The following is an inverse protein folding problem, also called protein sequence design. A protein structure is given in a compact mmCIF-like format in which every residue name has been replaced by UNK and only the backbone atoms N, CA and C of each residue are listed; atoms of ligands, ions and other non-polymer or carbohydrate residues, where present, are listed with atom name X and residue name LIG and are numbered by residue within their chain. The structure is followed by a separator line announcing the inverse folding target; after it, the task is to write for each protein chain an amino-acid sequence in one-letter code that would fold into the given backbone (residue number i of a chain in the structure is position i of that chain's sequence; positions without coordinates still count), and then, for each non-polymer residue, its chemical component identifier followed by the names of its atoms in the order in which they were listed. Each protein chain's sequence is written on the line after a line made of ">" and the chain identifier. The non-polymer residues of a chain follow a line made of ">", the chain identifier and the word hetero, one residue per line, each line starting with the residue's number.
data_IF_443588799788
#
_entry.id   IF_443588799788
#
_cell.length_a   1.000
_cell.length_b   1.000
_cell.length_c   1.000
_cell.angle_alpha   90.00
_cell.angle_beta   90.00
_cell.angle_gamma   90.00
#
_symmetry.space_group_name_H-M   'P 1'
#
loop_
_entity.id
_entity.type
_entity.pdbx_description
1 polymer ?
#
# COMPACT_ATOMS: atom_id res chain seq x y z
N UNK A 1 -9.60 5.92 -20.13
CA UNK A 1 -9.72 5.13 -21.24
C UNK A 1 -8.92 4.96 -21.76
N UNK A 2 -7.86 4.62 -21.15
CA UNK A 2 -6.51 4.59 -22.29
C UNK A 2 -5.63 5.56 -22.70
N UNK A 3 -6.35 7.04 -22.42
CA UNK A 3 -5.56 8.09 -23.02
C UNK A 3 -5.15 9.17 -22.20
N UNK A 4 -3.91 9.52 -22.26
CA UNK A 4 -3.49 10.52 -21.32
C UNK A 4 -4.34 11.59 -21.21
N UNK A 5 -4.36 12.29 -19.97
CA UNK A 5 -5.19 13.30 -19.57
C UNK A 5 -4.36 14.98 -19.89
N UNK A 6 -4.76 15.97 -19.87
CA UNK A 6 -4.50 17.08 -20.01
C UNK A 6 -3.62 17.16 -18.73
N UNK A 7 -2.13 17.28 -18.93
CA UNK A 7 -1.53 17.99 -17.49
C UNK A 7 -1.85 18.58 -16.79
N UNK A 8 -1.45 18.13 -15.27
CA UNK A 8 -2.16 19.04 -14.43
C UNK A 8 -0.60 19.70 -13.78
N UNK A 9 -0.81 20.74 -13.55
CA UNK A 9 0.27 21.92 -13.05
C UNK A 9 -0.01 21.79 -11.74
N UNK A 10 1.03 21.07 -10.56
CA UNK A 10 0.60 21.04 -9.25
C UNK A 10 0.61 22.31 -8.76
N UNK A 11 1.12 23.45 -9.02
CA UNK A 11 1.09 24.99 -8.51
C UNK A 11 2.37 24.96 -6.88
N UNK A 12 2.78 26.03 -6.66
CA UNK A 12 2.68 26.05 -5.48
C UNK A 12 2.48 24.99 -4.27
N UNK A 13 3.50 24.51 -3.80
CA UNK A 13 5.20 24.56 -3.62
C UNK A 13 5.70 23.79 -4.29
N UNK A 14 5.22 23.16 -5.26
CA UNK A 14 5.88 22.24 -5.88
C UNK A 14 6.41 22.57 -7.40
N UNK A 15 5.36 23.40 -8.12
CA UNK A 15 5.69 23.95 -9.41
C UNK A 15 6.22 25.57 -9.10
N UNK A 16 7.25 25.88 -9.50
CA UNK A 16 7.83 27.44 -9.03
C UNK A 16 8.31 28.23 -10.31
N UNK A 17 8.85 29.26 -9.84
CA UNK A 17 9.81 29.73 -11.11
C UNK A 17 11.45 29.00 -11.57
N UNK A 18 11.39 28.30 -10.48
CA UNK A 18 12.96 27.60 -10.52
C UNK A 18 12.50 26.59 -11.98
N UNK A 19 13.79 25.79 -11.88
CA UNK A 19 13.68 24.53 -12.77
C UNK A 19 13.03 23.49 -11.73
N UNK A 20 12.30 22.80 -12.08
CA UNK A 20 12.14 21.86 -11.58
C UNK A 20 11.53 20.34 -12.50
N UNK A 21 12.20 19.16 -12.20
CA UNK A 21 13.08 18.46 -13.53
C UNK A 21 12.60 17.23 -12.82
N UNK A 22 12.34 16.14 -13.50
CA UNK A 22 13.12 14.39 -13.20
C UNK A 22 11.96 14.21 -12.22
N UNK A 23 11.02 14.35 -11.83
CA UNK A 23 10.13 14.06 -10.59
C UNK A 23 10.00 12.36 -10.43
N UNK A 24 10.53 11.74 -9.00
CA UNK A 24 9.90 10.24 -9.06
C UNK A 24 9.04 10.07 -7.51
N UNK A 25 8.16 9.48 -7.87
CA UNK A 25 7.14 9.25 -6.25
C UNK A 25 7.58 7.93 -6.26
N UNK A 26 7.52 8.15 -4.15
CA UNK A 26 7.23 6.64 -4.03
C UNK A 26 5.70 6.10 -4.03
N UNK A 27 6.32 4.62 -3.35
CA UNK A 27 5.02 3.78 -3.88
C UNK A 27 3.94 3.58 -3.31
N UNK A 28 4.21 4.78 -2.49
CA UNK A 28 2.69 4.84 -1.07
C UNK A 28 2.25 5.93 -2.03
N UNK A 29 2.66 6.88 -3.08
CA UNK A 29 2.51 7.93 -3.48
C UNK A 29 2.56 9.62 -2.65
N UNK A 30 3.40 9.10 -1.44
CA UNK A 30 3.11 10.11 -0.18
C UNK A 30 4.60 10.87 -0.09
N UNK A 31 5.47 10.98 -1.09
CA UNK A 31 7.02 11.24 -1.16
C UNK A 31 7.37 11.93 -2.55
N UNK A 32 7.73 12.71 -3.31
CA UNK A 32 7.86 13.23 -4.42
C UNK A 32 9.67 13.79 -4.27
N UNK A 33 9.93 13.11 -4.97
CA UNK A 33 11.27 13.34 -4.95
C UNK A 33 11.51 14.35 -6.39
N UNK A 34 12.16 15.45 -6.70
CA UNK A 34 12.65 15.61 -7.73
C UNK A 34 13.97 16.68 -8.01
N UNK A 35 14.41 17.25 -8.90
CA UNK A 35 15.49 17.94 -9.08
C UNK A 35 15.03 19.26 -9.16
N UNK A 36 15.58 20.10 -8.29
CA UNK A 36 15.57 21.56 -8.54
C UNK A 36 16.53 22.44 -8.26
N UNK A 37 16.68 24.05 -9.06
CA UNK A 37 17.83 24.76 -8.71
C UNK A 37 17.33 26.37 -7.92
N UNK A 38 16.10 25.70 -7.37
CA UNK A 38 15.31 26.68 -6.37
C UNK A 38 16.02 27.09 -5.01
N UNK A 39 15.87 28.24 -4.51
CA UNK A 39 16.78 28.58 -3.47
C UNK A 39 16.88 27.62 -2.16
N UNK A 40 18.71 27.68 -1.74
CA UNK A 40 18.18 27.24 -0.17
C UNK A 40 18.99 25.64 -0.43
N UNK A 41 19.59 25.32 -1.90
CA UNK A 41 20.58 24.01 -2.09
C UNK A 41 22.03 24.60 -2.11
N UNK A 42 22.67 23.41 -2.45
CA UNK A 42 24.23 23.53 -2.36
C UNK A 42 25.03 23.58 -3.59
N UNK A 43 24.44 23.77 -4.79
CA UNK A 43 24.90 23.63 -5.79
C UNK A 43 23.96 24.39 -6.97
N UNK A 44 24.08 23.92 -8.43
CA UNK A 44 23.46 23.92 -9.37
C UNK A 44 21.95 23.20 -9.02
N UNK A 45 21.89 22.42 -9.58
CA UNK A 45 20.69 21.37 -9.56
C UNK A 45 20.30 20.26 -8.11
N UNK A 46 19.96 20.69 -7.28
CA UNK A 46 19.86 19.33 -6.03
C UNK A 46 18.53 18.63 -5.92
N UNK A 47 18.82 17.81 -5.33
CA UNK A 47 17.38 16.84 -5.26
C UNK A 47 16.56 17.66 -4.14
N UNK A 48 15.45 17.76 -3.86
CA UNK A 48 14.55 17.84 -3.00
C UNK A 48 13.39 17.01 -2.55
N UNK A 49 13.05 16.46 -1.82
CA UNK A 49 11.43 16.01 -1.27
C UNK A 49 10.71 17.21 -0.67
N UNK A 50 8.64 16.55 -1.48
CA UNK A 50 8.29 16.73 -0.80
C UNK A 50 6.90 16.03 -0.33
N UNK A 51 6.23 16.22 0.99
CA UNK A 51 5.32 15.04 1.30
C UNK A 51 4.06 16.14 0.96
N UNK A 52 2.74 14.34 1.30
CA UNK A 52 1.66 14.71 0.43
C UNK A 52 1.02 14.46 1.90
N UNK A 53 -0.04 15.27 2.19
CA UNK A 53 -0.76 15.37 3.42
C UNK A 53 -1.99 14.91 3.58
N UNK A 54 -3.02 14.21 4.61
CA UNK A 54 -4.05 13.97 4.22
C UNK A 54 -5.30 14.63 3.61
N UNK A 55 -5.04 16.14 3.66
CA UNK A 55 -5.87 16.63 2.50
C UNK A 55 -5.38 16.54 1.01
N UNK A 56 -4.39 15.78 0.73
CA UNK A 56 -4.22 15.68 -0.54
C UNK A 56 -2.92 17.67 -1.23
N UNK A 57 -2.30 17.86 -0.18
CA UNK A 57 -1.64 19.26 -0.49
C UNK A 57 -0.02 18.84 -0.23
N UNK A 58 0.66 19.11 -0.86
CA UNK A 58 2.07 18.55 -0.78
C UNK A 58 3.20 19.58 -0.26
N UNK A 59 3.62 19.58 1.05
CA UNK A 59 4.37 20.08 1.65
C UNK A 59 5.74 21.35 1.19
N UNK A 60 5.83 22.29 2.03
CA UNK A 60 7.29 22.89 1.45
C UNK A 60 8.39 21.77 1.38
N UNK A 61 9.03 22.01 -0.23
CA UNK A 61 10.08 21.31 -0.47
C UNK A 61 11.20 21.17 0.80
N UNK A 62 11.52 19.99 0.78
CA UNK A 62 13.54 19.95 1.77
C UNK A 62 14.44 19.28 0.93
N UNK A 63 15.25 20.17 1.12
CA UNK A 63 16.58 19.47 0.15
C UNK A 63 17.34 18.62 0.66
N UNK A 64 17.74 17.51 0.51
CA UNK A 64 18.30 16.53 0.47
C UNK A 64 19.43 16.47 1.44
N UNK A 65 20.41 17.25 1.54
CA UNK A 65 20.99 17.63 2.35
C UNK A 65 22.55 17.30 1.88
N UNK A 66 23.79 17.56 2.26
CA UNK A 66 25.23 17.50 1.89
C UNK A 66 25.40 16.34 1.31
N UNK A 67 25.28 15.30 1.88
CA UNK A 67 25.04 14.02 1.86
C UNK A 67 24.89 13.41 0.45
N UNK A 68 23.95 13.98 -0.28
CA UNK A 68 23.28 14.19 -1.51
C UNK A 68 23.63 15.05 -2.38
N UNK A 69 23.63 16.04 -2.10
CA UNK A 69 23.84 17.12 -3.46
C UNK A 69 25.19 17.85 -2.90
N UNK A 70 25.97 18.30 -3.83
CA UNK A 70 26.96 18.67 -4.21
C UNK A 70 27.19 19.85 -4.38
N UNK A 71 28.21 20.94 -5.01
CA UNK A 71 28.61 22.02 -5.79
C UNK A 71 28.01 21.56 -7.46
N UNK A 72 28.08 20.49 -7.40
CA UNK A 72 27.38 20.34 -9.24
C UNK A 72 25.90 20.11 -9.29
N UNK A 73 25.56 19.52 -10.36
CA UNK A 73 24.73 19.00 -10.41
C UNK A 73 23.88 17.40 -9.99
N UNK A 74 22.76 17.71 -9.19
CA UNK A 74 22.01 16.02 -8.88
C UNK A 74 20.79 16.35 -9.85
N UNK A 75 20.32 15.10 -10.50
CA UNK A 75 19.18 14.54 -11.43
C UNK A 75 18.59 13.72 -11.30
N UNK A 76 17.65 13.79 -11.89
CA UNK A 76 17.18 12.10 -12.10
C UNK A 76 16.78 11.14 -11.13
N UNK A 77 16.57 11.49 -9.84
CA UNK A 77 15.82 10.69 -8.88
C UNK A 77 15.09 9.78 -9.27
N UNK A 78 15.34 8.67 -8.36
CA UNK A 78 14.45 7.02 -8.45
C UNK A 78 14.77 7.10 -7.08
N UNK A 79 13.20 7.05 -6.35
CA UNK A 79 12.81 6.63 -5.36
C UNK A 79 12.21 4.97 -5.74
N UNK A 80 12.55 3.74 -5.30
CA UNK A 80 12.60 2.48 -5.41
C UNK A 80 11.54 2.05 -4.59
N UNK A 81 10.51 0.85 -5.52
CA UNK A 81 9.17 0.68 -4.64
C UNK A 81 9.26 0.34 -3.61
N UNK A 82 10.58 0.05 -2.45
CA UNK A 82 10.84 -0.15 -1.50
C UNK A 82 10.90 0.66 -0.49
N UNK A 83 10.90 2.16 -0.83
CA UNK A 83 10.71 3.37 -0.46
C UNK A 83 11.26 3.51 0.93
N UNK A 84 13.17 3.34 0.74
CA UNK A 84 14.01 3.44 1.50
C UNK A 84 15.43 3.35 0.20
N UNK A 85 14.88 3.22 -0.90
CA UNK A 85 16.57 3.03 -1.54
C UNK A 85 16.64 4.27 -2.60
N UNK A 86 17.53 5.12 -3.08
CA UNK A 86 17.27 6.45 -3.81
C UNK A 86 18.73 6.16 -4.90
N UNK A 87 17.97 6.17 -5.96
CA UNK A 87 19.31 6.24 -6.86
C UNK A 87 19.17 7.76 -7.68
N UNK A 88 20.10 8.21 -8.24
CA UNK A 88 19.94 9.61 -8.87
C UNK A 88 21.54 9.49 -9.39
N UNK A 89 21.46 10.84 -10.14
CA UNK A 89 22.83 11.08 -11.47
C UNK A 89 23.49 12.13 -10.79
N UNK A 90 24.47 12.37 -10.74
CA UNK A 90 25.21 13.30 -10.05
C UNK A 90 26.46 13.37 -11.31
N UNK A 91 27.22 14.73 -10.98
CA UNK A 91 28.19 15.04 -12.03
C UNK A 91 29.13 16.02 -11.06
N UNK A 92 28.62 16.34 -9.87
CA UNK A 92 30.05 16.59 -8.38
C UNK A 92 30.23 15.36 -7.55
N UNK A 93 29.81 14.42 -7.52
CA UNK A 93 30.21 13.55 -7.17
C UNK A 93 31.34 12.76 -7.25
N UNK A 94 32.73 11.92 -7.09
CA UNK A 94 33.50 10.91 -7.81
C UNK A 94 32.85 10.29 -8.59
N UNK A 95 33.58 9.84 -9.55
CA UNK A 95 33.05 9.47 -10.29
C UNK A 95 33.89 9.03 -11.68
N UNK A 96 33.24 8.56 -13.31
CA UNK A 96 33.67 7.97 -13.99
C UNK A 96 33.73 8.80 -15.49
N UNK A 97 32.79 9.60 -15.16
CA UNK A 97 32.21 10.77 -16.65
C UNK A 97 31.39 11.61 -16.31
N UNK A 98 30.75 12.07 -17.14
CA UNK A 98 29.82 13.18 -16.89
C UNK A 98 28.32 13.29 -15.58
N UNK A 99 27.52 12.96 -15.93
CA UNK A 99 26.94 12.56 -14.97
C UNK A 99 26.82 10.94 -14.82
N UNK A 100 26.98 10.62 -13.45
CA UNK A 100 27.47 9.14 -13.43
C UNK A 100 25.86 8.68 -12.13
N UNK A 101 25.36 7.10 -11.78
CA UNK A 101 24.26 7.04 -11.20
C UNK A 101 25.24 6.74 -9.94
N UNK A 102 24.32 6.86 -8.77
CA UNK A 102 24.90 6.28 -7.71
C UNK A 102 23.42 5.93 -6.90
N UNK A 103 23.41 4.97 -5.66
CA UNK A 103 22.08 4.71 -4.54
C UNK A 103 22.89 5.24 -3.56
N UNK A 104 21.83 5.93 -2.74
CA UNK A 104 21.67 6.21 -1.38
C UNK A 104 20.75 5.50 -0.22
N UNK A 105 20.72 4.90 0.93
CA UNK A 105 19.70 4.34 1.44
C UNK A 105 19.36 5.30 2.34
N UNK A 106 17.99 5.43 2.56
CA UNK A 106 17.42 6.43 3.79
C UNK A 106 17.56 5.42 5.18
N UNK A 107 18.02 6.12 5.83
CA UNK A 107 18.54 5.89 7.66
C UNK A 107 17.29 6.44 7.84
N UNK A 108 16.89 5.31 9.58
CA UNK A 108 15.65 5.79 10.35
C UNK A 108 15.58 7.51 10.76
N UNK A 109 16.26 8.44 10.67
CA UNK A 109 16.32 9.70 10.95
C UNK A 109 16.18 10.60 9.68
N UNK A 110 15.68 9.87 8.81
CA UNK A 110 15.25 10.09 7.47
C UNK A 110 16.24 10.88 6.76
N UNK A 111 17.65 10.67 6.98
CA UNK A 111 18.97 10.68 6.49
C UNK A 111 19.23 10.14 5.52
N UNK A 112 20.36 10.43 4.41
CA UNK A 112 20.72 9.67 3.75
C UNK A 112 22.08 8.50 4.17
N UNK A 113 21.95 7.72 3.56
CA UNK A 113 23.73 7.06 3.48
C UNK A 113 25.05 7.89 2.52
N UNK A 114 25.72 7.46 2.97
CA UNK A 114 26.91 7.78 1.85
C UNK A 114 26.23 7.52 0.22
N UNK A 115 26.19 8.18 -0.61
CA UNK A 115 25.89 8.07 -2.16
C UNK A 115 27.16 6.98 -2.69
N UNK A 116 26.89 5.72 -2.91
CA UNK A 116 27.57 4.93 -3.39
C UNK A 116 27.51 4.52 -5.41
N UNK A 117 29.07 5.13 -5.51
CA UNK A 117 28.88 4.86 -7.16
C UNK A 117 28.58 3.48 -7.54
N UNK A 118 27.46 3.62 -8.81
CA UNK A 118 27.11 2.15 -9.45
C UNK A 118 27.89 1.31 -9.97
N UNK A 119 29.71 2.34 -10.59
CA UNK A 119 30.83 1.72 -11.88
C UNK A 119 30.33 1.00 -13.07
N UNK A 120 31.04 0.86 -13.25
CA UNK A 120 30.81 -0.04 -14.64
C UNK A 120 30.56 -1.27 -14.53
N UNK A 121 28.98 -2.04 -15.23
CA UNK A 121 28.65 -1.26 -16.72
C UNK A 121 27.60 -0.21 -16.36
N UNK A 122 26.90 0.29 -15.02
CA UNK A 122 25.95 1.53 -15.45
C UNK A 122 26.53 2.56 -15.84
N UNK A 123 27.89 2.97 -15.18
CA UNK A 123 28.43 3.98 -15.23
C UNK A 123 30.06 3.64 -15.95
N UNK A 124 29.82 4.62 -17.24
CA UNK A 124 30.80 5.04 -18.02
C UNK A 124 31.64 6.31 -18.10
N UNK A 125 32.39 6.53 -19.04
CA UNK A 125 32.63 8.54 -19.32
C UNK A 125 32.06 9.27 -19.90
N UNK A 126 30.72 8.52 -20.14
CA UNK A 126 29.72 9.50 -21.04
C UNK A 126 28.69 9.85 -19.78
N UNK A 127 27.48 10.27 -20.02
CA UNK A 127 26.52 10.81 -19.42
C UNK A 127 25.32 9.63 -19.26
N UNK A 128 25.56 8.98 -17.76
CA UNK A 128 24.91 8.15 -17.51
C UNK A 128 23.36 8.86 -16.80
N UNK A 129 22.29 8.91 -16.97
CA UNK A 129 21.36 9.04 -16.05
C UNK A 129 20.17 8.75 -16.14
N UNK A 130 18.98 8.95 -15.17
CA UNK A 130 17.26 8.76 -15.52
C UNK A 130 17.33 7.11 -15.52
N UNK A 131 18.20 6.64 -14.34
CA UNK A 131 18.21 5.01 -13.79
C UNK A 131 16.61 5.04 -13.29
N UNK A 132 16.08 4.04 -13.74
CA UNK A 132 14.80 3.56 -13.06
C UNK A 132 15.15 1.74 -12.84
N UNK A 133 14.57 0.84 -11.76
CA UNK A 133 14.71 -0.68 -11.38
C UNK A 133 13.43 -1.07 -11.27
N UNK A 134 13.47 -2.19 -11.49
CA UNK A 134 11.90 -2.86 -11.72
C UNK A 134 12.42 -3.56 -10.39
N UNK A 135 11.05 -4.02 -10.27
CA UNK A 135 10.48 -4.14 -8.99
C UNK A 135 11.13 -4.93 -8.47
N UNK A 136 11.48 -6.03 -9.05
CA UNK A 136 12.45 -7.32 -8.70
C UNK A 136 13.97 -6.75 -7.96
N UNK A 137 14.50 -5.60 -8.16
CA UNK A 137 15.55 -4.50 -7.69
C UNK A 137 16.94 -5.48 -8.85
N UNK A 138 16.36 -6.14 -9.48
CA UNK A 138 17.60 -6.92 -10.56
C UNK A 138 17.95 -6.10 -11.37
N UNK A 139 16.92 -5.85 -12.21
CA UNK A 139 17.46 -4.93 -13.80
C UNK A 139 17.16 -3.70 -13.15
N UNK A 140 18.05 -2.39 -14.01
CA UNK A 140 18.32 -0.93 -13.90
C UNK A 140 17.85 -0.92 -15.34
N UNK A 141 17.30 0.20 -15.73
CA UNK A 141 17.50 0.64 -16.98
C UNK A 141 17.47 2.11 -16.95
N UNK A 142 18.34 2.79 -18.06
CA UNK A 142 19.40 3.99 -17.87
C UNK A 142 19.21 4.80 -19.10
N UNK A 143 19.56 6.05 -19.26
CA UNK A 143 19.28 6.60 -20.71
C UNK A 143 21.33 6.64 -20.64
N UNK A 144 21.90 6.42 -21.83
CA UNK A 144 23.62 6.91 -21.78
C UNK A 144 23.57 7.22 -23.33
N UNK A 145 24.75 8.06 -23.39
CA UNK A 145 25.54 8.42 -24.58
C UNK A 145 26.35 7.10 -25.45
N UNK A 146 27.09 5.85 -24.66
CA UNK A 146 27.71 5.13 -24.66
C UNK A 146 27.74 4.69 -25.83
N UNK A 147 26.81 4.53 -26.49
CA UNK A 147 26.85 4.41 -28.08
C UNK A 147 26.89 5.28 -29.10
N UNK A 148 28.05 6.25 -29.52
CA UNK A 148 28.23 7.67 -29.73
C UNK A 148 27.56 7.65 -31.11
N UNK A 149 27.16 7.03 -31.85
CA UNK A 149 26.90 7.09 -33.09
C UNK A 149 25.17 7.79 -32.83
N UNK A 150 24.17 7.54 -31.88
CA UNK A 150 22.97 8.16 -31.96
C UNK A 150 22.38 9.12 -31.10
N UNK A 151 23.27 9.57 -30.65
CA UNK A 151 23.14 10.57 -28.71
C UNK A 151 22.61 9.67 -27.89
N UNK A 152 21.38 9.74 -26.81
CA UNK A 152 21.36 8.88 -25.68
C UNK A 152 20.30 7.81 -26.27
N UNK A 153 20.96 6.22 -26.02
CA UNK A 153 19.71 5.71 -26.06
C UNK A 153 19.29 4.82 -24.47
N UNK A 154 18.81 4.21 -24.60
CA UNK A 154 18.37 3.31 -23.18
C UNK A 154 19.14 1.58 -23.23
N UNK A 155 19.85 2.03 -21.89
CA UNK A 155 20.31 0.55 -22.07
C UNK A 155 19.55 0.22 -20.07
N UNK A 156 19.98 -1.35 -20.50
CA UNK A 156 19.67 -1.85 -19.02
C UNK A 156 20.86 -2.98 -18.78
N UNK A 157 20.92 -2.95 -17.52
CA UNK A 157 21.55 -3.97 -16.83
C UNK A 157 21.79 -4.93 -15.11
N UNK A 158 21.96 -6.03 -15.39
CA UNK A 158 21.99 -6.53 -14.25
C UNK A 158 22.67 -5.96 -12.88
N UNK A 159 22.35 -5.44 -11.59
CA UNK A 159 22.86 -4.70 -10.67
C UNK A 159 23.40 -5.90 -9.50
N UNK A 160 24.72 -5.37 -9.27
CA UNK A 160 25.06 -6.17 -8.60
C UNK A 160 24.24 -6.39 -6.80
N UNK A 161 24.57 -7.00 -6.18
CA UNK A 161 23.63 -7.09 -5.24
C UNK A 161 23.97 -6.52 -3.62
N UNK A 162 25.31 -5.88 -3.55
CA UNK A 162 25.52 -4.57 -3.28
C UNK A 162 24.66 -3.49 -3.32
N UNK A 163 24.25 -3.36 -4.50
CA UNK A 163 23.61 -2.10 -4.72
C UNK A 163 22.52 -2.17 -5.42
N UNK A 164 21.61 -3.44 -5.31
CA UNK A 164 20.41 -3.89 -5.16
C UNK A 164 19.50 -2.76 -4.13
N UNK A 165 17.90 -2.60 -4.34
CA UNK A 165 16.91 -2.08 -3.43
C UNK A 165 16.30 -3.80 -2.89
N UNK A 166 15.48 -3.50 -1.77
CA UNK A 166 14.86 -4.42 -1.23
C UNK A 166 13.75 -5.21 -2.49
N UNK A 167 13.52 -6.26 -3.15
CA UNK A 167 12.75 -6.61 -3.96
C UNK A 167 11.28 -5.94 -3.20
N UNK A 168 10.45 -5.96 -4.33
CA UNK A 168 9.07 -5.85 -4.20
C UNK A 168 8.08 -6.68 -5.17
N UNK A 169 6.86 -7.08 -4.35
CA UNK A 169 6.08 -7.88 -4.94
C UNK A 169 4.93 -6.45 -4.69
N UNK A 170 3.37 -6.86 -5.61
CA UNK A 170 2.71 -6.05 -5.97
C UNK A 170 1.16 -6.81 -5.95
N UNK A 171 0.29 -5.95 -5.68
CA UNK A 171 -1.20 -6.23 -5.54
C UNK A 171 -2.03 -5.68 -6.91
N UNK A 172 -2.47 -6.47 -7.81
CA UNK A 172 -2.96 -6.03 -8.89
C UNK A 172 -4.78 -6.29 -8.39
N UNK A 173 -5.78 -5.70 -8.27
CA UNK A 173 -6.87 -5.31 -7.53
C UNK A 173 -8.15 -5.21 -9.28
N UNK A 174 -9.17 -5.65 -9.46
CA UNK A 174 -10.05 -4.92 -9.65
C UNK A 174 -11.29 -5.20 -9.27
N UNK A 175 -12.15 -4.44 -8.98
CA UNK A 175 -13.42 -3.86 -8.02
C UNK A 175 -14.62 -3.56 -8.92
N UNK A 176 -15.46 -4.45 -8.47
CA UNK A 176 -16.92 -4.84 -9.53
C UNK A 176 -17.90 -4.97 -8.28
N UNK A 177 -19.12 -4.71 -9.16
CA UNK A 177 -20.69 -5.07 -7.89
C UNK A 177 -20.76 -6.18 -8.00
N UNK A 178 -21.37 -6.97 -6.85
CA UNK A 178 -21.63 -8.11 -6.84
C UNK A 178 -22.00 -8.75 -7.55
N UNK A 179 -23.72 -7.78 -7.88
CA UNK A 179 -24.79 -8.35 -8.63
C UNK A 179 -24.83 -8.20 -10.21
N UNK A 180 -24.70 -6.66 -10.45
CA UNK A 180 -24.31 -6.46 -11.76
C UNK A 180 -22.91 -7.03 -12.16
N UNK A 181 -21.87 -6.85 -11.90
CA UNK A 181 -20.29 -7.45 -12.46
C UNK A 181 -19.96 -5.98 -13.43
N UNK A 182 -20.88 -4.94 -12.50
CA UNK A 182 -20.51 -3.70 -13.03
C UNK A 182 -19.03 -3.00 -12.41
N UNK A 183 -17.98 -2.76 -13.24
CA UNK A 183 -16.45 -1.83 -12.28
C UNK A 183 -17.58 -0.96 -11.75
N UNK A 184 -16.54 -0.38 -10.56
CA UNK A 184 -16.66 0.12 -9.22
C UNK A 184 -15.39 1.17 -9.35
N UNK A 185 -15.66 2.55 -9.23
CA UNK A 185 -14.52 3.32 -8.61
C UNK A 185 -14.93 3.25 -6.91
N UNK A 186 -14.13 2.68 -6.32
CA UNK A 186 -14.09 2.43 -4.82
C UNK A 186 -12.66 3.11 -4.43
N UNK A 187 -12.76 3.09 -2.78
CA UNK A 187 -11.52 3.76 -1.79
C UNK A 187 -11.06 2.48 -1.75
N UNK A 188 -9.61 1.94 -1.62
CA UNK A 188 -8.98 1.24 -1.32
C UNK A 188 -7.98 1.79 0.22
N UNK A 189 -7.59 0.97 1.16
CA UNK A 189 -6.77 1.28 2.43
C UNK A 189 -5.96 -0.03 2.27
N UNK A 190 -4.69 -0.14 2.79
CA UNK A 190 -3.44 -1.20 2.61
C UNK A 190 -2.78 -0.78 4.04
N UNK A 191 -2.61 -1.59 4.95
CA UNK A 191 -2.46 -2.09 6.41
C UNK A 191 -1.50 -2.34 6.49
N UNK A 192 0.17 -2.22 7.01
CA UNK A 192 1.11 -3.30 7.90
C UNK A 192 0.58 -3.23 9.00
N UNK A 193 0.13 -4.89 9.15
CA UNK A 193 -0.49 -5.52 9.95
C UNK A 193 0.12 -5.52 11.36
N UNK A 194 1.70 -5.40 11.13
CA UNK A 194 2.95 -5.92 12.24
C UNK A 194 2.86 -4.52 13.06
N UNK A 195 2.69 -3.66 11.98
CA UNK A 195 3.54 -2.48 12.99
C UNK A 195 1.66 -1.66 12.64
N UNK A 196 0.66 -1.71 12.33
CA UNK A 196 -0.98 -1.00 12.71
C UNK A 196 -0.70 -0.15 12.33
N UNK A 197 -0.20 0.37 10.67
CA UNK A 197 0.00 1.46 10.05
C UNK A 197 -0.54 1.58 8.62
N UNK A 198 -1.69 2.66 7.71
CA UNK A 198 -1.83 2.72 6.98
C UNK A 198 -1.02 2.97 6.32
N UNK A 199 -0.06 2.35 5.30
CA UNK A 199 0.89 2.15 4.88
C UNK A 199 -0.06 3.35 3.31
N UNK A 200 -0.75 2.79 3.01
CA UNK A 200 -1.52 3.29 1.35
C UNK A 200 -3.16 3.82 1.50
N UNK A 201 -3.58 4.52 1.18
CA UNK A 201 -4.88 4.73 0.92
C UNK A 201 -5.32 5.59 -0.19
N UNK A 202 -6.18 5.14 -1.31
CA UNK A 202 -5.85 5.72 -2.40
C UNK A 202 -7.59 5.02 -2.98
N UNK A 203 -7.87 5.63 -4.21
CA UNK A 203 -9.13 4.97 -5.24
C UNK A 203 -8.78 4.43 -6.46
N UNK A 204 -9.62 2.99 -7.06
CA UNK A 204 -9.17 2.80 -7.52
C UNK A 204 -9.59 3.53 -9.19
N UNK A 205 -9.24 3.41 -10.15
CA UNK A 205 -9.23 3.80 -11.58
C UNK A 205 -11.04 3.53 -12.18
N UNK A 206 -11.54 4.75 -13.43
CA UNK A 206 -12.19 4.37 -13.98
C UNK A 206 -12.85 3.07 -14.18
N UNK A 207 -12.22 2.02 -14.42
CA UNK A 207 -12.32 0.71 -14.82
C UNK A 207 -12.65 -0.39 -13.63
N UNK A 208 -12.17 0.02 -12.22
CA UNK A 208 -12.52 -0.27 -10.82
C UNK A 208 -11.05 -1.17 -11.24
N UNK A 209 -9.97 -0.74 -11.50
CA UNK A 209 -8.82 -1.36 -11.06
C UNK A 209 -7.91 -0.67 -10.43
N UNK A 210 -6.82 -1.21 -9.39
CA UNK A 210 -5.85 -0.84 -8.74
C UNK A 210 -4.45 -1.39 -9.12
N UNK A 211 -2.96 -0.96 -8.84
CA UNK A 211 -2.43 -1.52 -8.29
C UNK A 211 -1.34 -1.04 -6.97
N UNK A 212 -0.89 -2.00 -6.61
CA UNK A 212 0.05 -1.35 -5.60
C UNK A 212 1.32 -2.06 -5.29
N UNK A 213 2.65 -1.42 -5.10
CA UNK A 213 3.63 -2.27 -4.84
C UNK A 213 3.94 -2.34 -3.42
N UNK A 214 4.33 -3.74 -2.98
CA UNK A 214 4.08 -4.00 -1.52
C UNK A 214 5.55 -4.63 -1.09
N UNK A 215 6.40 -3.82 -0.04
CA UNK A 215 8.01 -4.66 0.81
C UNK A 215 7.49 -6.41 0.71
N UNK A 216 8.00 -6.91 0.49
CA UNK A 216 7.87 -8.73 0.98
C UNK A 216 8.48 -8.37 2.27
N UNK A 217 8.19 -9.27 2.95
CA UNK A 217 8.68 -10.08 4.51
C UNK A 217 7.39 -9.12 5.85
N UNK A 218 6.13 -9.22 4.92
CA UNK A 218 5.11 -8.28 5.60
C UNK A 218 3.72 -8.59 5.72
N UNK A 219 3.18 -8.76 6.53
CA UNK A 219 1.59 -9.18 6.86
C UNK A 219 0.59 -7.76 6.50
N UNK A 220 -0.03 -7.76 5.14
CA UNK A 220 -1.00 -6.66 4.57
C UNK A 220 -2.54 -6.90 5.27
N UNK A 221 -3.19 -5.88 5.90
CA UNK A 221 -4.63 -6.06 5.68
C UNK A 221 -4.89 -5.12 4.46
N UNK A 222 -5.99 -5.33 3.46
CA UNK A 222 -6.47 -4.24 2.84
C UNK A 222 -8.13 -4.56 3.20
N UNK A 223 -8.33 -3.16 2.99
CA UNK A 223 -10.31 -2.60 3.12
C UNK A 223 -10.15 -1.79 1.73
N UNK A 224 -11.52 -2.26 1.13
CA UNK A 224 -12.24 -1.61 -0.39
C UNK A 224 -13.49 -1.39 0.64
N UNK A 225 -13.86 0.20 0.11
CA UNK A 225 -15.06 0.69 0.68
C UNK A 225 -15.89 1.71 -0.40
N UNK A 226 -17.32 1.43 -0.52
CA UNK A 226 -17.72 2.67 -1.45
C UNK A 226 -19.40 3.19 -1.03
N UNK A 227 -19.78 4.07 -0.70
CA UNK A 227 -20.87 4.32 -0.48
C UNK A 227 -21.55 3.50 -1.02
N UNK A 228 -22.79 2.97 -0.51
CA UNK A 228 -23.98 1.73 -0.84
C UNK A 228 -24.22 0.41 -0.80
N UNK A 229 -22.30 0.14 -0.29
CA UNK A 229 -22.11 -1.38 -0.57
C UNK A 229 -21.47 -1.55 1.02
N UNK A 230 -21.67 -3.19 1.21
CA UNK A 230 -20.51 -3.64 2.36
C UNK A 230 -18.94 -3.74 1.59
N UNK A 231 -18.27 -2.97 2.74
CA UNK A 231 -17.03 -2.77 2.74
C UNK A 231 -16.44 -4.90 3.04
N UNK A 232 -15.38 -4.40 1.64
CA UNK A 232 -14.49 -5.94 1.67
C UNK A 232 -13.56 -5.85 2.59
N UNK A 233 -12.84 -6.57 3.18
CA UNK A 233 -11.50 -6.87 3.85
C UNK A 233 -11.06 -8.13 3.84
N UNK A 234 -9.35 -8.29 4.01
CA UNK A 234 -8.60 -9.31 3.38
C UNK A 234 -7.08 -9.02 4.03
N UNK A 235 -6.81 -10.02 4.43
CA UNK A 235 -5.27 -10.26 4.88
C UNK A 235 -4.47 -11.63 3.89
N UNK A 236 -3.18 -11.02 4.27
CA UNK A 236 -2.18 -11.84 3.36
C UNK A 236 -0.81 -11.10 3.37
N UNK A 237 0.15 -12.49 3.71
CA UNK A 237 1.32 -12.81 4.16
C UNK A 237 2.42 -12.18 2.53
N UNK A 238 3.20 -11.52 2.28
CA UNK A 238 3.91 -11.49 1.08
C UNK A 238 5.29 -11.99 1.60
N UNK A 239 5.02 -13.25 1.65
CA UNK A 239 6.24 -14.38 1.92
C UNK A 239 5.56 -15.60 1.29
N UNK A 240 7.24 -16.34 0.55
CA UNK A 240 6.94 -17.70 -0.16
C UNK A 240 6.26 -17.74 -1.53
N UNK A 241 5.03 -18.00 -1.50
CA UNK A 241 3.91 -18.27 -2.75
C UNK A 241 3.74 -17.15 -3.45
N UNK A 242 3.74 -15.72 -2.74
CA UNK A 242 4.00 -14.84 -3.22
C UNK A 242 4.81 -14.09 -2.77
N UNK A 243 5.93 -14.21 -4.43
CA UNK A 243 7.36 -13.72 -4.32
C UNK A 243 7.40 -12.57 -5.48
N UNK A 244 8.12 -12.08 -5.51
CA UNK A 244 8.08 -10.97 -6.65
C UNK A 244 7.93 -10.92 -8.35
N UNK A 245 7.43 -12.76 -8.61
CA UNK A 245 7.39 -13.05 -9.79
C UNK A 245 6.07 -13.42 -9.83
N UNK A 246 5.34 -14.17 -8.88
CA UNK A 246 4.44 -14.21 -8.31
C UNK A 246 3.28 -12.86 -7.97
N UNK A 247 2.55 -12.25 -8.47
CA UNK A 247 1.79 -11.28 -7.60
C UNK A 247 0.17 -11.32 -7.50
N UNK A 248 0.09 -10.82 -6.30
CA UNK A 248 -1.10 -11.21 -5.99
C UNK A 248 -2.47 -10.28 -7.01
N UNK A 249 -2.85 -11.60 -7.62
CA UNK A 249 -3.97 -10.92 -8.39
C UNK A 249 -5.39 -11.06 -7.76
N UNK A 250 -6.33 -10.26 -7.36
CA UNK A 250 -7.69 -10.27 -6.97
C UNK A 250 -9.14 -9.55 -7.66
N UNK A 251 -9.59 -10.23 -7.70
CA UNK A 251 -11.24 -9.74 -8.38
C UNK A 251 -11.90 -9.87 -7.30
N UNK A 252 -12.11 -8.34 -6.67
CA UNK A 252 -12.94 -8.09 -5.53
C UNK A 252 -14.09 -7.90 -5.77
N UNK A 253 -15.36 -8.32 -5.22
CA UNK A 253 -16.80 -8.01 -5.47
C UNK A 253 -17.12 -7.39 -4.29
N UNK A 254 -17.85 -6.11 -4.45
CA UNK A 254 -18.61 -5.39 -3.59
C UNK A 254 -20.09 -5.65 -3.92
N UNK A 255 -20.42 -5.85 -2.42
CA UNK A 255 -21.94 -6.51 -2.59
C UNK A 255 -22.93 -5.21 -1.84
N UNK A 256 -23.91 -4.80 -3.14
CA UNK A 256 -24.89 -3.54 -2.35
C UNK A 256 -25.16 -3.77 -0.90
N UNK A 257 -25.65 -2.41 0.32
CA UNK A 257 -26.34 -2.98 1.59
C UNK A 257 -27.86 -3.28 1.49
N UNK A 258 -28.29 -4.45 1.16
CA UNK A 258 -29.27 -4.64 1.29
C UNK A 258 -29.45 -6.06 2.67
N UNK A 259 -31.00 -6.16 2.92
CA UNK A 259 -31.68 -7.53 3.82
C UNK A 259 -31.15 -8.49 3.93
N UNK A 260 -30.28 -9.41 4.25
CA UNK A 260 -30.14 -10.74 4.11
C UNK A 260 -28.05 -10.93 3.73
N UNK A 261 -27.62 -9.81 2.98
CA UNK A 261 -26.41 -9.37 2.73
C UNK A 261 -25.44 -9.81 3.99
N UNK A 262 -24.38 -10.40 3.65
CA UNK A 262 -23.09 -10.86 4.83
C UNK A 262 -21.69 -9.98 4.05
N UNK A 263 -21.17 -9.72 4.91
CA UNK A 263 -19.67 -9.26 5.01
C UNK A 263 -18.65 -10.03 6.11
N UNK A 264 -17.43 -10.23 5.48
CA UNK A 264 -16.55 -10.95 6.09
C UNK A 264 -15.65 -9.92 6.88
N UNK A 265 -15.40 -10.25 8.54
CA UNK A 265 -14.40 -9.15 8.77
C UNK A 265 -12.91 -10.13 9.20
N UNK A 266 -12.32 -10.01 8.07
CA UNK A 266 -11.36 -10.89 7.75
C UNK A 266 -10.20 -10.24 8.92
N UNK A 267 -9.82 -9.31 8.98
CA UNK A 267 -9.04 -8.44 10.02
C UNK A 267 -9.68 -8.26 11.41
N UNK A 268 -10.45 -9.16 12.00
CA UNK A 268 -10.48 -9.18 13.46
C UNK A 268 -9.96 -10.69 14.12
N UNK A 269 -9.39 -10.10 14.90
CA UNK A 269 -7.82 -10.91 15.47
C UNK A 269 -8.82 -11.12 17.02
N UNK A 270 -8.61 -12.43 17.46
CA UNK A 270 -8.23 -12.72 19.06
C UNK A 270 -6.92 -13.65 19.50
N UNK A 271 -6.70 -13.99 20.33
CA UNK A 271 -5.77 -14.84 21.21
C UNK A 271 -6.08 -15.74 20.83
N UNK A 272 -5.38 -17.11 20.86
CA UNK A 272 -5.81 -18.41 21.12
C UNK A 272 -6.52 -18.54 22.23
N UNK A 273 -7.95 -19.23 22.22
CA UNK A 273 -9.16 -19.75 22.65
C UNK A 273 -9.62 -17.83 24.01
N UNK A 274 -9.46 -16.97 23.21
CA UNK A 274 -9.53 -16.01 24.10
C UNK A 274 -11.42 -15.30 22.68
N UNK A 275 -10.98 -14.60 23.14
CA UNK A 275 -12.44 -13.15 22.68
C UNK A 275 -11.84 -11.66 23.00
N UNK A 276 -11.35 -11.59 23.90
CA UNK A 276 -10.28 -10.14 23.56
C UNK A 276 -9.65 -9.72 21.95
N UNK A 277 -10.15 -8.46 22.10
CA UNK A 277 -9.83 -8.23 20.44
C UNK A 277 -8.15 -7.77 20.70
N UNK A 278 -7.61 -8.27 19.53
CA UNK A 278 -6.20 -7.82 19.26
C UNK A 278 -6.49 -5.92 19.18
N UNK A 279 -5.42 -5.48 19.10
CA UNK A 279 -5.04 -3.74 18.26
C UNK A 279 -5.40 -3.85 16.88
N UNK A 280 -5.01 -4.70 16.15
CA UNK A 280 -4.88 -5.37 15.16
C UNK A 280 -6.21 -4.73 14.57
N UNK A 281 -7.45 -5.78 14.94
CA UNK A 281 -8.42 -5.33 15.02
C UNK A 281 -9.59 -3.95 14.84
N UNK A 282 -8.35 -3.36 15.45
CA UNK A 282 -9.14 -1.73 15.97
C UNK A 282 -9.31 -0.95 14.08
N UNK A 283 -8.53 -1.42 13.27
CA UNK A 283 -9.13 -0.70 11.87
C UNK A 283 -10.20 -0.70 11.11
N UNK A 284 -10.57 -2.08 11.38
CA UNK A 284 -11.65 -2.67 10.54
C UNK A 284 -12.53 -2.39 11.44
N UNK A 285 -12.66 -2.71 12.86
CA UNK A 285 -14.16 -2.54 13.71
C UNK A 285 -14.23 -0.70 13.53
N UNK A 286 -13.46 -0.05 13.02
CA UNK A 286 -13.47 1.53 12.80
C UNK A 286 -14.39 1.67 11.58
N UNK A 287 -13.50 0.62 9.98
CA UNK A 287 -14.33 1.12 9.13
C UNK A 287 -16.27 0.33 9.35
N UNK A 288 -16.46 -0.37 10.24
CA UNK A 288 -17.55 -0.97 10.44
C UNK A 288 -18.30 0.15 11.39
N UNK A 289 -18.05 0.61 12.26
CA UNK A 289 -18.42 2.27 12.60
C UNK A 289 -18.54 3.14 11.88
N UNK A 290 -17.89 3.32 10.94
CA UNK A 290 -17.93 4.32 9.63
C UNK A 290 -19.34 3.79 8.62
N UNK A 291 -19.49 2.49 8.42
CA UNK A 291 -20.52 1.94 7.34
C UNK A 291 -21.68 2.27 8.29
N UNK A 292 -21.65 1.56 9.56
CA UNK A 292 -23.07 1.78 10.46
C UNK A 292 -23.27 3.27 10.99
N UNK A 293 -22.69 4.05 10.77
CA UNK A 293 -22.67 5.35 11.28
C UNK A 293 -23.75 6.13 9.76
N UNK A 294 -22.96 5.78 8.74
CA UNK A 294 -23.51 6.47 7.76
C UNK A 294 -25.01 5.98 7.08
N UNK A 295 -25.26 4.42 7.45
CA UNK A 295 -26.63 4.15 7.18
C UNK A 295 -26.87 3.73 9.09
N UNK A 296 -28.18 5.19 8.81
CA UNK A 296 -28.66 4.88 10.34
C UNK A 296 -30.13 3.63 10.40
N UNK A 297 -30.16 2.99 9.29
CA UNK A 297 -31.34 2.68 8.85
C UNK A 297 -31.51 1.28 8.94
N UNK A 298 -30.08 0.38 9.35
CA UNK A 298 -29.95 -1.08 9.43
C UNK A 298 -29.83 -1.90 10.77
N UNK A 299 -29.85 -2.59 10.69
CA UNK A 299 -29.46 -3.49 11.76
C UNK A 299 -28.84 -4.62 11.70
N UNK A 300 -27.68 -4.93 12.29
CA UNK A 300 -27.04 -6.13 11.79
C UNK A 300 -26.94 -7.00 12.92
N UNK A 301 -26.52 -8.21 12.10
CA UNK A 301 -26.34 -9.36 13.67
C UNK A 301 -24.30 -9.41 13.15
N UNK A 302 -23.73 -9.60 13.90
CA UNK A 302 -22.44 -10.20 14.37
C UNK A 302 -22.39 -11.30 14.20
N UNK A 303 -22.06 -12.49 13.46
CA UNK A 303 -22.05 -14.03 13.56
C UNK A 303 -20.60 -14.21 14.11
N UNK A 304 -20.41 -14.94 15.26
CA UNK A 304 -18.92 -15.75 15.30
C UNK A 304 -18.66 -16.92 14.88
N UNK A 305 -17.66 -17.47 14.24
CA UNK A 305 -17.06 -19.24 14.03
C UNK A 305 -16.16 -19.69 14.52
N UNK A 306 -15.88 -20.76 14.57
CA UNK A 306 -14.94 -21.34 14.73
C UNK A 306 -14.56 -22.35 14.03
N UNK A 307 -13.03 -22.90 14.28
CA UNK A 307 -12.93 -24.28 13.51
C UNK A 307 -13.57 -25.04 14.36
N UNK A 308 -12.99 -26.47 14.33
CA UNK A 308 -13.66 -28.02 14.65
C UNK A 308 -12.58 -28.52 15.80
N UNK A 309 -11.80 -27.85 16.42
CA UNK A 309 -10.56 -28.31 17.45
C UNK A 309 -11.81 -27.46 18.78
N UNK A 310 -11.45 -28.41 19.28
CA UNK A 310 -12.13 -28.54 21.32
C UNK A 310 -13.67 -29.14 21.07
N UNK A 311 -14.97 -28.78 21.63
CA UNK A 311 -16.01 -29.42 21.77
C UNK A 311 -16.93 -28.16 21.29
N UNK A 312 -17.87 -28.82 20.52
CA UNK A 312 -19.06 -28.25 20.38
C UNK A 312 -19.95 -27.12 21.28
N UNK A 313 -19.86 -27.73 22.54
CA UNK A 313 -20.30 -26.75 23.48
C UNK A 313 -19.43 -25.20 23.80
N UNK A 314 -17.71 -25.95 23.94
CA UNK A 314 -16.82 -24.76 23.78
C UNK A 314 -17.22 -23.73 23.00
N UNK A 315 -16.97 -24.64 21.50
CA UNK A 315 -17.13 -23.41 20.22
C UNK A 315 -18.25 -22.30 20.07
N UNK A 316 -18.96 -23.17 20.59
CA UNK A 316 -20.56 -22.41 20.44
C UNK A 316 -20.33 -21.20 21.73
N UNK A 317 -19.78 -21.60 22.88
CA UNK A 317 -19.41 -20.15 23.94
C UNK A 317 -18.88 -19.32 23.40
N UNK A 318 -17.52 -20.11 23.06
CA UNK A 318 -16.38 -18.89 22.43
C UNK A 318 -16.57 -18.23 21.38
N UNK A 319 -17.65 -18.97 20.06
CA UNK A 319 -17.78 -17.91 18.82
C UNK A 319 -18.77 -16.72 19.43
N UNK A 320 -19.97 -17.58 20.51
CA UNK A 320 -20.38 -16.28 20.97
C UNK A 320 -20.31 -14.69 21.73
N UNK A 321 -19.05 -15.50 22.62
CA UNK A 321 -18.28 -14.74 23.34
C UNK A 321 -17.91 -13.36 22.62
N UNK A 322 -17.22 -13.71 20.83
CA UNK A 322 -16.39 -13.28 19.75
C UNK A 322 -17.33 -12.14 19.42
N UNK A 323 -18.34 -12.79 19.16
CA UNK A 323 -19.52 -11.58 18.63
C UNK A 323 -20.12 -10.97 19.31
N UNK A 324 -20.32 -10.99 20.57
CA UNK A 324 -20.67 -10.32 21.67
C UNK A 324 -19.11 -9.16 22.46
N UNK A 325 -18.19 -9.44 22.02
CA UNK A 325 -16.91 -8.54 22.00
C UNK A 325 -16.74 -7.54 21.10
N UNK A 326 -17.17 -7.86 19.48
CA UNK A 326 -17.48 -6.46 18.61
C UNK A 326 -18.51 -6.04 18.58
N UNK A 327 -19.67 -6.64 19.02
CA UNK A 327 -21.01 -5.28 19.78
C UNK A 327 -20.29 -4.61 20.79
N UNK A 328 -20.15 -4.64 21.87
CA UNK A 328 -19.43 -4.21 22.78
C UNK A 328 -18.20 -3.18 22.29
N UNK A 329 -17.46 -3.46 21.27
CA UNK A 329 -17.20 -2.45 20.92
C UNK A 329 -17.49 -0.96 19.89
N UNK A 330 -18.67 -1.50 19.23
CA UNK A 330 -19.59 -0.95 18.50
C UNK A 330 -20.66 -0.04 19.70
N UNK A 331 -21.05 -0.83 20.55
CA UNK A 331 -22.03 0.09 21.44
C UNK A 331 -20.61 1.00 22.27
N UNK A 332 -19.33 1.05 22.34
CA UNK A 332 -18.46 1.58 23.15
C UNK A 332 -18.42 3.03 22.29
N UNK A 333 -18.13 2.68 20.68
CA UNK A 333 -18.07 4.00 19.60
C UNK A 333 -19.39 4.32 19.95
N UNK A 334 -20.89 4.17 19.88
CA UNK A 334 -21.79 5.51 19.63
C UNK A 334 -22.69 4.49 19.10
N UNK A 335 -22.43 2.76 18.51
CA UNK A 335 -23.82 2.67 17.84
C UNK A 335 -24.84 2.09 18.99
N UNK A 336 -26.02 2.45 18.32
CA UNK A 336 -27.39 1.96 19.09
C UNK A 336 -27.48 0.31 19.27
N UNK A 337 -27.38 0.13 20.73
CA UNK A 337 -27.26 -1.83 20.78
C UNK A 337 -29.00 -2.15 20.09
N UNK A 338 -29.79 -1.17 20.00
CA UNK A 338 -30.99 -1.63 19.66
C UNK A 338 -30.63 -1.90 18.03
N UNK A 339 -29.94 -1.34 17.27
CA UNK A 339 -29.68 -1.63 15.81
C UNK A 339 -28.07 -3.41 15.47
N UNK A 340 -28.16 -3.50 16.80
CA UNK A 340 -26.96 -4.83 16.82
C UNK A 340 -27.74 -6.28 17.62
N UNK A 341 -27.29 -7.30 17.11
CA UNK A 341 -27.62 -8.62 17.33
C UNK A 341 -26.70 -9.35 17.21
N UNK A 342 -26.14 -10.69 18.03
CA UNK A 342 -24.77 -11.03 17.93
C UNK A 342 -25.59 -12.82 18.22
N UNK A 343 -24.75 -13.30 17.48
CA UNK A 343 -25.24 -14.89 17.45
C UNK A 343 -23.24 -15.90 17.09
N UNK A 344 -23.17 -16.53 18.39
CA UNK A 344 -22.17 -17.63 17.71
C UNK A 344 -22.87 -18.97 17.48
N UNK A 345 -22.18 -19.60 16.47
CA UNK A 345 -22.50 -20.52 15.69
C UNK A 345 -21.81 -21.78 15.61
N UNK A 346 -20.26 -21.63 16.55
CA UNK A 346 -19.17 -22.95 16.79
C UNK A 346 -18.62 -23.03 15.29
N UNK A 347 -18.75 -24.59 15.10
CA UNK A 347 -18.39 -25.24 13.86
C UNK A 347 -19.03 -25.54 13.48
N UNK A 348 -20.18 -25.16 13.17
CA UNK A 348 -21.52 -25.62 12.25
C UNK A 348 -21.31 -25.31 11.29
N UNK A 349 -20.96 -24.36 10.79
CA UNK A 349 -20.78 -23.44 9.27
C UNK A 349 -19.55 -23.82 8.75
N UNK A 350 -18.74 -24.74 8.73
CA UNK A 350 -16.97 -24.42 8.08
C UNK A 350 -17.50 -23.91 6.53
N UNK A 351 -16.15 -23.18 6.13
CA UNK A 351 -15.79 -22.32 4.57
C UNK A 351 -14.78 -23.05 4.12
N UNK A 352 -14.02 -23.82 5.28
CA UNK A 352 -12.61 -24.31 4.62
C UNK A 352 -12.72 -25.77 5.43
N UNK A 353 -11.80 -26.38 5.05
CA UNK A 353 -11.36 -27.94 5.30
C UNK A 353 -11.39 -27.26 7.01
N UNK A 354 -11.60 -28.85 7.76
CA UNK A 354 -10.84 -28.91 9.90
C UNK A 354 -9.54 -29.46 9.40
N UNK A 355 -8.86 -29.88 8.75
CA UNK A 355 -7.71 -30.60 8.71
C UNK A 355 -5.91 -29.74 8.40
N UNK A 356 -6.59 -28.99 7.60
CA UNK A 356 -4.91 -28.10 7.37
C UNK A 356 -4.64 -26.41 8.07
N UNK A 357 -3.89 -26.14 8.44
CA UNK A 357 -3.94 -24.67 9.07
C UNK A 357 -4.61 -23.45 8.27
N UNK A 358 -4.60 -23.64 7.22
CA UNK A 358 -5.30 -22.19 6.35
C UNK A 358 -7.01 -22.61 6.48
N UNK A 359 -7.19 -23.82 6.13
CA UNK A 359 -8.58 -23.98 6.06
C UNK A 359 -9.42 -23.89 7.51
N UNK A 360 -8.51 -24.15 8.69
CA UNK A 360 -9.10 -24.10 10.00
C UNK A 360 -9.24 -22.46 10.59
N UNK A 361 -8.19 -21.28 9.37
CA UNK A 361 -8.10 -20.23 10.01
C UNK A 361 -9.24 -19.50 8.85
N UNK A 362 -9.76 -20.29 8.07
CA UNK A 362 -10.73 -19.99 6.86
C UNK A 362 -12.43 -20.20 8.38
N UNK A 363 -12.44 -21.03 8.89
CA UNK A 363 -13.25 -21.25 9.68
C UNK A 363 -13.43 -20.37 10.82
N UNK A 364 -12.02 -19.67 11.74
CA UNK A 364 -12.08 -19.01 12.61
C UNK A 364 -12.84 -17.82 12.21
N UNK A 365 -13.73 -17.20 11.91
CA UNK A 365 -14.27 -15.87 11.41
C UNK A 365 -14.84 -15.08 12.14
N UNK A 366 -15.47 -13.95 11.68
CA UNK A 366 -16.64 -13.17 11.94
C UNK A 366 -16.86 -12.57 10.63
N UNK A 367 -18.51 -12.42 11.03
CA UNK A 367 -19.27 -12.30 9.91
C UNK A 367 -20.28 -11.38 10.22
N UNK A 368 -20.66 -10.28 9.18
CA UNK A 368 -21.31 -8.76 9.56
C UNK A 368 -23.10 -9.42 8.52
N UNK A 369 -23.74 -9.64 9.40
CA UNK A 369 -25.23 -9.71 8.62
C UNK A 369 -26.26 -8.49 8.42
N UNK A 370 -26.70 -8.25 7.33
CA UNK A 370 -27.61 -7.19 7.25
C UNK A 370 -28.74 -8.00 7.72
N UNK A 371 -29.64 -7.58 8.60
CA UNK A 371 -31.15 -8.29 9.02
C UNK A 371 -32.50 -7.29 9.10
N UNK A 372 -32.19 -6.66 9.06
CA UNK A 372 -33.54 -5.82 9.24
C UNK A 372 -33.59 -4.68 8.28
N UNK A 373 -34.04 -3.70 8.15
CA UNK A 373 -34.09 -2.13 8.05
C UNK A 373 -35.31 -1.29 8.66
N UNK A 374 -35.09 -0.17 9.57
CA UNK A 374 -35.49 0.55 10.60
C UNK A 374 -36.38 1.50 9.70
N UNK A 375 -37.99 1.40 9.54
CA UNK A 375 -38.29 2.46 9.07
C UNK A 375 -38.52 3.42 9.39
#
# INVERSE_FOLDING_TARGET
>A
NGKWTIPYNLGPPINTSAWESTPSISADGRMLFFSSNRPGGFGGKDLWYSVLDEKGNWAVPVNLGESINTPGDEISPFIHFDGKTLYFASDGHPGMGGFDNFMSRMKSDTTWSAPQNLGYPINDASDDMGLVIEASGQKAYFSSKRDNNNGKDIFFFTLDESVRPDAVSYLKGTVVDGETGRNLVAEYELINLSTNTVTMRSNTDEKGNFLVCLPSGFNYGINISKPGYLFYSDNFMLEGEHSVMEPLVKRIYLNPIKVGERMLLSNVFYEVDSWELKKESVAELDNLVKLLNLNKDFVVEIGGYTDSTGTDLHNLVLSEKRALSVVNYLIANKISSERLRYKGYGNTSPIGDNVTSEGRRKNRRTEVKIVERIK
#
